data_IF_710428266341
#
_entry.id   IF_710428266341
#
_cell.length_a   1.000
_cell.length_b   1.000
_cell.length_c   1.000
_cell.angle_alpha   90.00
_cell.angle_beta   90.00
_cell.angle_gamma   90.00
#
_symmetry.space_group_name_H-M   'P 1'
#
loop_
_entity.id
_entity.type
_entity.pdbx_description
1 polymer ?
#
# COMPACT_ATOMS: atom_id res chain seq x y z
N UNK A 1 22.13 25.95 34.23
CA UNK A 1 21.78 24.77 33.56
C UNK A 1 20.63 25.04 32.38
N UNK A 2 19.69 25.75 32.67
CA UNK A 2 18.85 26.51 31.94
C UNK A 2 19.01 26.51 30.70
N UNK A 3 20.24 26.94 30.47
CA UNK A 3 20.38 26.50 28.47
C UNK A 3 20.77 25.32 27.99
N UNK A 4 20.87 23.91 28.97
CA UNK A 4 20.80 22.79 28.46
C UNK A 4 19.38 21.89 28.66
N UNK A 5 18.45 22.58 29.97
CA UNK A 5 17.15 22.24 30.19
C UNK A 5 16.54 22.81 29.11
N UNK A 6 16.10 24.14 28.55
CA UNK A 6 15.71 24.58 27.50
C UNK A 6 15.99 24.22 26.81
N UNK A 7 17.01 23.71 26.31
CA UNK A 7 17.33 22.91 24.48
C UNK A 7 16.79 21.18 24.75
N UNK A 8 16.45 20.83 25.63
CA UNK A 8 15.69 19.48 26.22
C UNK A 8 14.75 19.54 26.08
N UNK A 9 14.18 20.62 27.08
CA UNK A 9 12.56 21.12 26.87
C UNK A 9 12.08 21.37 25.25
N UNK A 10 12.84 22.32 24.53
CA UNK A 10 13.10 22.38 22.98
C UNK A 10 12.40 21.24 22.59
N UNK A 11 13.54 20.63 22.59
CA UNK A 11 13.60 18.96 22.01
C UNK A 11 12.52 18.07 22.22
N UNK A 12 12.50 18.06 23.43
CA UNK A 12 10.94 17.14 24.00
C UNK A 12 9.82 17.63 23.44
N UNK A 13 9.88 19.39 23.09
CA UNK A 13 8.17 20.13 22.65
C UNK A 13 8.57 19.55 21.19
N UNK A 14 9.63 19.65 19.74
CA UNK A 14 9.88 19.56 19.23
C UNK A 14 9.48 17.72 18.80
N UNK A 15 9.87 16.81 19.61
CA UNK A 15 9.48 15.71 19.51
C UNK A 15 7.83 15.25 19.90
N UNK A 16 7.33 16.21 20.63
CA UNK A 16 5.63 16.37 21.03
C UNK A 16 4.84 17.18 20.12
N UNK A 17 5.58 18.04 19.53
CA UNK A 17 5.09 19.08 18.43
C UNK A 17 4.86 18.79 17.07
N UNK A 18 5.78 17.52 16.62
CA UNK A 18 5.68 16.52 14.91
C UNK A 18 4.63 16.15 15.02
N UNK A 19 3.23 15.99 16.74
CA UNK A 19 2.56 15.19 16.72
C UNK A 19 1.01 16.36 15.95
N UNK A 20 1.55 17.26 15.41
CA UNK A 20 0.44 18.02 14.77
C UNK A 20 0.41 18.36 12.89
N UNK A 21 0.83 17.07 12.71
CA UNK A 21 0.39 17.15 11.22
C UNK A 21 0.19 16.01 10.42
N UNK A 22 -0.37 14.68 11.31
CA UNK A 22 0.23 12.88 11.08
C UNK A 22 -1.48 12.51 11.83
N UNK A 23 -2.36 12.56 10.98
CA UNK A 23 -3.51 11.62 11.24
C UNK A 23 -3.02 10.65 10.57
N UNK A 24 -2.29 9.41 10.95
CA UNK A 24 -1.81 8.09 10.50
C UNK A 24 -2.72 6.92 11.02
N UNK A 25 -2.96 6.58 10.09
CA UNK A 25 -3.37 5.28 10.09
C UNK A 25 -3.07 5.00 9.06
N UNK A 26 -3.02 3.38 8.03
CA UNK A 26 -2.57 2.47 8.25
C UNK A 26 -1.42 1.46 8.30
N UNK A 27 -0.44 2.27 7.74
CA UNK A 27 0.69 1.65 6.83
C UNK A 27 1.83 1.12 7.95
N UNK A 28 1.10 -0.12 8.68
CA UNK A 28 2.00 -0.32 9.51
C UNK A 28 3.65 -1.30 8.85
N UNK A 29 3.94 -1.56 7.53
CA UNK A 29 5.20 -1.49 7.33
C UNK A 29 6.00 0.19 7.82
N UNK A 30 5.87 0.43 6.96
CA UNK A 30 6.68 2.14 7.00
C UNK A 30 6.70 2.16 8.49
N UNK A 31 5.93 2.57 9.64
CA UNK A 31 5.99 2.62 10.85
C UNK A 31 6.63 1.78 11.79
N UNK A 32 6.86 0.36 11.05
CA UNK A 32 7.74 -0.69 11.99
C UNK A 32 9.07 0.01 11.42
N UNK A 33 9.57 0.11 10.35
CA UNK A 33 11.08 0.46 9.66
C UNK A 33 11.48 1.95 10.83
N UNK A 34 10.46 2.76 10.56
CA UNK A 34 10.64 3.90 11.44
C UNK A 34 10.66 3.63 12.81
N UNK A 35 9.79 2.76 13.76
CA UNK A 35 10.06 2.29 15.09
C UNK A 35 11.35 1.61 15.25
N UNK A 36 11.74 0.45 14.44
CA UNK A 36 12.92 0.15 14.79
C UNK A 36 14.31 0.47 14.35
N UNK A 37 14.27 1.71 13.71
CA UNK A 37 15.43 2.61 13.84
C UNK A 37 15.20 3.50 15.13
N UNK A 38 13.92 3.76 15.41
CA UNK A 38 14.22 4.92 16.61
C UNK A 38 14.14 3.90 17.99
N UNK A 39 13.98 2.83 18.20
CA UNK A 39 14.31 2.24 19.13
C UNK A 39 15.78 1.91 19.02
N UNK A 40 16.37 1.31 17.98
CA UNK A 40 17.99 1.47 18.26
C UNK A 40 18.89 2.74 18.56
N UNK A 41 18.30 3.70 17.83
CA UNK A 41 18.74 5.04 18.49
C UNK A 41 18.43 5.28 19.64
N UNK A 42 17.21 4.84 20.31
CA UNK A 42 17.29 4.94 21.56
C UNK A 42 17.88 4.49 22.44
N UNK A 43 18.17 3.04 22.26
CA UNK A 43 18.78 2.13 22.56
C UNK A 43 20.54 2.71 23.05
N UNK A 44 20.86 3.21 21.73
CA UNK A 44 21.97 4.08 21.74
C UNK A 44 22.26 5.87 22.97
N UNK A 45 20.81 5.89 22.85
CA UNK A 45 20.87 7.16 23.96
C UNK A 45 20.71 6.65 25.47
N UNK A 46 20.18 5.98 25.86
CA UNK A 46 20.44 4.58 26.78
C UNK A 46 21.56 4.35 27.54
N UNK A 47 22.22 3.71 26.81
CA UNK A 47 23.65 3.25 26.69
C UNK A 47 24.10 4.47 27.07
N UNK A 48 24.35 5.61 26.49
CA UNK A 48 25.01 6.96 26.78
C UNK A 48 24.54 7.64 27.64
N UNK A 49 23.04 7.42 28.09
CA UNK A 49 22.88 7.71 29.82
C UNK A 49 22.92 7.67 30.83
N UNK A 50 23.41 6.14 30.66
CA UNK A 50 23.81 5.52 32.33
C UNK A 50 25.03 4.87 31.82
N UNK A 51 25.93 5.59 30.75
CA UNK A 51 27.82 6.01 30.93
C UNK A 51 27.87 7.08 31.88
N UNK A 52 26.91 8.11 31.66
CA UNK A 52 26.83 9.43 32.14
C UNK A 52 26.61 9.39 33.65
N UNK A 53 25.79 8.55 34.22
CA UNK A 53 25.41 8.49 35.82
C UNK A 53 26.76 7.65 36.40
N UNK A 54 26.78 6.74 35.65
CA UNK A 54 28.26 6.12 36.33
C UNK A 54 29.49 7.29 36.24
N UNK A 55 29.75 7.84 35.58
CA UNK A 55 30.64 8.26 35.02
C UNK A 55 30.77 9.70 36.09
N UNK A 56 29.13 10.22 36.71
CA UNK A 56 29.08 11.14 37.58
C UNK A 56 29.65 10.76 39.17
N UNK A 57 28.66 9.30 39.26
CA UNK A 57 28.91 8.75 40.79
C UNK A 57 30.80 8.78 40.95
N UNK A 58 31.31 8.12 39.84
CA UNK A 58 32.66 8.16 39.69
C UNK A 58 33.11 9.53 40.40
N UNK A 59 32.63 10.48 39.37
CA UNK A 59 33.44 11.87 40.03
C UNK A 59 32.98 12.35 41.51
N UNK A 60 31.50 12.01 41.73
CA UNK A 60 31.17 12.33 43.37
C UNK A 60 32.04 11.68 44.29
N UNK A 61 32.57 10.28 44.43
CA UNK A 61 33.60 9.47 44.97
C UNK A 61 34.71 10.11 44.93
N UNK A 62 35.27 11.01 44.00
CA UNK A 62 36.84 12.01 44.02
C UNK A 62 36.50 13.09 44.54
N UNK A 63 35.56 13.57 44.24
CA UNK A 63 35.00 15.02 45.15
C UNK A 63 34.62 14.58 46.67
N UNK A 64 34.06 13.69 47.15
CA UNK A 64 33.79 13.75 48.83
C UNK A 64 35.47 13.08 48.93
N UNK A 65 36.14 11.87 48.62
CA UNK A 65 37.55 12.18 49.21
C UNK A 65 38.32 13.55 49.30
N UNK A 66 37.96 14.51 48.30
CA UNK A 66 38.86 15.73 48.16
C UNK A 66 37.75 16.50 49.41
N UNK A 67 36.69 16.86 49.40
CA UNK A 67 35.99 17.28 50.59
C UNK A 67 35.99 17.37 52.14
N UNK A 68 36.49 16.30 52.04
CA UNK A 68 36.85 15.65 54.08
C UNK A 68 38.12 16.48 53.90
N UNK A 69 38.88 17.30 53.31
CA UNK A 69 39.95 18.28 53.43
C UNK A 69 39.95 19.55 53.91
N UNK A 70 38.07 20.34 53.34
CA UNK A 70 37.87 21.47 53.31
C UNK A 70 36.59 22.14 53.64
N UNK A 71 36.54 23.22 54.76
CA UNK A 71 35.50 23.14 55.24
C UNK A 71 34.10 23.94 54.27
N UNK A 72 34.94 24.44 53.15
CA UNK A 72 33.69 25.20 51.99
C UNK A 72 33.29 23.93 51.08
N UNK A 73 33.86 22.53 50.86
CA UNK A 73 33.43 21.30 50.15
C UNK A 73 31.45 21.16 50.64
N UNK A 74 30.62 21.19 51.53
CA UNK A 74 29.62 21.05 51.77
C UNK A 74 28.83 21.58 50.89
N UNK A 75 28.90 22.44 50.55
CA UNK A 75 27.91 23.62 49.72
C UNK A 75 28.01 22.97 47.76
N UNK A 76 29.07 22.28 47.65
CA UNK A 76 29.51 21.32 46.53
C UNK A 76 28.86 20.61 46.53
N UNK A 77 29.39 19.47 48.04
CA UNK A 77 28.86 17.87 47.73
C UNK A 77 27.28 17.88 47.52
N UNK A 78 26.67 18.50 48.39
CA UNK A 78 25.15 18.86 48.01
C UNK A 78 24.42 19.44 46.60
N UNK A 79 25.06 20.17 45.87
CA UNK A 79 24.90 20.30 44.57
C UNK A 79 25.31 19.49 43.78
N UNK A 80 26.53 18.51 43.83
CA UNK A 80 26.78 17.12 43.40
C UNK A 80 25.86 16.25 43.47
N UNK A 81 25.32 16.18 44.67
CA UNK A 81 24.40 15.23 45.13
C UNK A 81 22.70 15.28 44.23
N UNK A 82 22.51 17.39 44.11
CA UNK A 82 21.21 17.28 43.70
C UNK A 82 21.27 17.05 42.18
N UNK A 83 22.40 17.05 41.12
CA UNK A 83 22.85 16.82 39.96
C UNK A 83 23.04 14.83 39.84
N UNK A 84 22.95 14.34 40.75
CA UNK A 84 22.99 12.68 41.04
C UNK A 84 21.46 12.62 40.68
N UNK A 85 20.46 13.31 41.39
CA UNK A 85 19.33 12.86 41.70
C UNK A 85 18.43 13.12 40.64
N UNK A 86 18.73 14.13 39.86
CA UNK A 86 18.23 14.69 38.53
C UNK A 86 18.35 13.73 37.23
N UNK A 87 20.15 13.53 37.41
CA UNK A 87 20.49 12.49 36.22
C UNK A 87 19.83 11.14 36.39
N UNK A 88 20.08 10.28 37.87
CA UNK A 88 18.64 9.47 38.04
C UNK A 88 17.53 9.61 37.68
N UNK A 89 16.63 10.97 37.53
CA UNK A 89 15.71 10.93 37.33
C UNK A 89 15.10 11.03 35.88
N UNK A 90 16.22 11.43 34.65
CA UNK A 90 16.45 11.72 33.87
C UNK A 90 16.55 9.79 33.18
N UNK A 91 17.25 8.85 33.58
CA UNK A 91 17.64 7.64 33.16
C UNK A 91 15.99 6.92 34.17
N UNK A 92 15.39 7.23 34.72
CA UNK A 92 14.41 6.66 34.87
C UNK A 92 13.28 7.11 33.74
N UNK A 93 13.60 8.44 33.31
CA UNK A 93 12.14 8.38 32.50
C UNK A 93 13.00 8.18 30.81
N UNK A 94 14.05 7.87 30.40
CA UNK A 94 14.58 7.06 29.43
C UNK A 94 13.74 5.94 29.61
N UNK A 95 13.95 5.18 30.44
CA UNK A 95 13.91 3.67 30.29
C UNK A 95 12.69 3.56 30.42
N UNK A 96 11.66 4.67 30.86
CA UNK A 96 10.09 4.47 30.90
C UNK A 96 9.82 4.38 28.97
N UNK A 97 10.76 5.50 28.71
CA UNK A 97 10.04 5.91 27.36
C UNK A 97 11.14 5.13 26.73
N UNK A 98 11.93 4.20 26.78
CA UNK A 98 12.54 2.87 25.88
C UNK A 98 11.75 1.46 26.19
N UNK A 99 11.04 1.61 27.79
CA UNK A 99 9.88 0.15 27.98
C UNK A 99 8.60 0.49 26.94
N UNK A 100 8.37 2.20 26.84
CA UNK A 100 6.98 1.92 26.20
C UNK A 100 7.03 2.14 24.36
N UNK A 101 8.13 2.43 24.06
CA UNK A 101 8.54 2.37 22.43
C UNK A 101 8.65 1.03 22.10
N UNK A 102 9.37 -0.28 23.24
CA UNK A 102 9.70 -1.57 22.85
C UNK A 102 8.29 -1.94 22.81
N UNK A 103 7.23 -1.60 23.93
CA UNK A 103 5.66 -2.02 23.92
C UNK A 103 5.00 -1.75 22.88
N UNK A 104 5.03 -0.73 22.16
CA UNK A 104 4.38 -0.25 21.22
C UNK A 104 4.92 -0.63 19.54
N UNK A 105 6.47 -0.88 19.71
CA UNK A 105 6.91 -1.73 18.74
C UNK A 105 6.71 -2.99 18.59
N UNK A 106 6.37 -3.79 19.74
CA UNK A 106 6.00 -5.22 19.55
C UNK A 106 4.46 -5.25 19.67
N UNK A 107 3.70 -4.10 20.20
CA UNK A 107 2.29 -4.07 19.77
C UNK A 107 2.14 -4.13 17.99
N UNK A 108 2.85 -3.31 17.16
CA UNK A 108 2.75 -2.99 16.37
C UNK A 108 2.87 -4.11 15.16
N UNK A 109 4.40 -4.85 16.14
CA UNK A 109 4.66 -6.79 15.67
C UNK A 109 3.65 -7.55 15.52
N UNK A 110 2.66 -7.57 16.77
CA UNK A 110 1.52 -8.15 17.05
C UNK A 110 0.52 -7.42 16.33
N UNK A 111 0.13 -6.26 15.86
CA UNK A 111 -0.22 -5.71 14.38
C UNK A 111 -0.09 -6.70 13.06
N UNK A 112 0.55 -7.58 13.34
CA UNK A 112 -0.07 -9.05 12.33
C UNK A 112 -1.67 -8.69 12.11
N UNK A 113 -2.10 -8.26 11.34
CA UNK A 113 -3.17 -7.96 10.90
C UNK A 113 -3.60 -9.60 10.99
N UNK A 114 -4.52 -10.34 11.57
CA UNK A 114 -5.33 -12.02 11.26
C UNK A 114 -5.47 -12.34 10.17
N UNK A 115 -4.86 -13.49 9.59
CA UNK A 115 -4.59 -13.64 8.05
C UNK A 115 -5.73 -13.87 7.73
N UNK A 116 -6.82 -13.50 8.02
CA UNK A 116 -8.06 -14.32 7.40
C UNK A 116 -8.89 -13.40 6.11
N UNK A 117 -8.32 -12.22 5.90
CA UNK A 117 -9.54 -11.48 4.78
C UNK A 117 -8.54 -10.96 3.71
N UNK A 118 -7.17 -11.15 3.94
CA UNK A 118 -6.68 -10.94 2.14
C UNK A 118 -6.76 -11.45 1.02
N UNK A 119 -7.17 -12.92 1.43
CA UNK A 119 -7.32 -13.97 0.08
C UNK A 119 -8.94 -13.86 -0.28
N UNK A 120 -9.71 -13.82 -1.12
CA UNK A 120 -10.61 -14.30 -2.01
C UNK A 120 -10.94 -16.15 -2.50
N UNK A 121 -11.79 -16.42 -2.39
CA UNK A 121 -12.53 -17.58 -2.99
C UNK A 121 -13.41 -16.89 -4.41
N UNK A 122 -12.71 -16.10 -5.23
CA UNK A 122 -13.43 -15.33 -6.20
C UNK A 122 -14.13 -16.97 -7.44
N UNK A 123 -13.35 -17.91 -7.55
CA UNK A 123 -14.49 -18.57 -8.99
C UNK A 123 -15.20 -19.91 -7.94
N UNK A 124 -15.51 -19.66 -6.60
CA UNK A 124 -16.44 -20.18 -5.50
C UNK A 124 -16.00 -22.01 -5.29
N UNK A 125 -14.37 -21.98 -4.99
CA UNK A 125 -14.31 -22.81 -4.78
C UNK A 125 -13.87 -23.94 -3.45
N UNK A 126 -14.58 -23.15 -2.98
CA UNK A 126 -14.47 -23.15 -1.40
C UNK A 126 -12.98 -23.16 -0.96
N UNK A 127 -11.76 -22.18 -1.44
CA UNK A 127 -10.98 -22.09 -1.45
C UNK A 127 -10.56 -20.12 -1.34
N UNK A 128 -9.84 -19.59 -0.33
CA UNK A 128 -9.51 -18.42 0.00
C UNK A 128 -8.11 -18.43 -0.42
N UNK A 129 -7.75 -18.72 -1.99
CA UNK A 129 -6.28 -18.79 -2.28
C UNK A 129 -5.97 -17.71 -3.61
N UNK A 130 -6.83 -16.97 -3.37
CA UNK A 130 -6.50 -15.50 -4.58
C UNK A 130 -6.67 -14.42 -3.72
N UNK A 131 -5.65 -13.09 -3.86
CA UNK A 131 -5.01 -12.35 -2.93
C UNK A 131 -6.11 -10.69 -4.34
N UNK A 132 -6.19 -9.92 -3.69
CA UNK A 132 -6.49 -9.00 -4.30
C UNK A 132 -5.42 -7.89 -4.73
N UNK A 133 -4.75 -8.00 -5.69
CA UNK A 133 -3.67 -7.31 -6.23
C UNK A 133 -3.81 -5.94 -6.50
N UNK A 134 -5.11 -5.66 -7.19
CA UNK A 134 -5.65 -4.44 -8.00
C UNK A 134 -7.44 -4.14 -7.84
N UNK A 135 -8.14 -3.14 -7.60
CA UNK A 135 -9.33 -2.58 -8.41
C UNK A 135 -9.53 -1.79 -8.40
N UNK A 136 -10.20 -1.71 -10.11
CA UNK A 136 -10.49 -0.47 -10.63
C UNK A 136 -11.61 -0.16 -10.46
N UNK A 137 -12.25 0.97 -9.96
CA UNK A 137 -14.01 1.77 -9.51
C UNK A 137 -13.92 2.70 -11.33
N UNK A 138 -15.14 2.23 -12.03
CA UNK A 138 -15.98 3.00 -12.98
C UNK A 138 -16.24 3.87 -12.44
N UNK A 139 -15.88 5.32 -13.61
CA UNK A 139 -16.48 6.27 -13.70
C UNK A 139 -16.32 7.32 -12.83
N UNK A 140 -14.75 7.11 -11.83
CA UNK A 140 -14.15 8.01 -10.44
C UNK A 140 -13.29 9.04 -10.94
N UNK A 141 -13.25 9.44 -12.16
CA UNK A 141 -12.32 10.38 -12.80
C UNK A 141 -10.93 9.85 -12.62
N UNK A 142 -10.58 9.12 -11.99
CA UNK A 142 -9.41 8.39 -12.38
C UNK A 142 -8.24 7.51 -13.14
N UNK A 143 -7.53 7.97 -13.59
CA UNK A 143 -7.15 6.85 -14.34
C UNK A 143 -6.65 5.58 -13.90
N UNK A 144 -6.52 4.93 -14.78
CA UNK A 144 -6.64 3.25 -14.44
C UNK A 144 -5.19 3.33 -14.50
N UNK A 145 -4.16 3.24 -15.61
CA UNK A 145 -3.05 2.99 -15.94
C UNK A 145 -1.95 3.26 -14.67
N UNK A 146 -2.05 4.69 -14.22
CA UNK A 146 -0.97 5.32 -13.81
C UNK A 146 -1.80 4.79 -12.12
N UNK A 147 -2.30 4.58 -11.39
CA UNK A 147 -3.25 4.24 -10.51
C UNK A 147 -3.18 2.57 -10.53
N UNK A 148 -2.97 1.92 -11.30
CA UNK A 148 -2.45 0.34 -11.37
C UNK A 148 -0.30 0.36 -11.66
N UNK A 149 -0.52 1.22 -12.16
CA UNK A 149 1.49 1.11 -12.14
C UNK A 149 2.05 1.84 -10.53
N UNK A 150 1.24 2.87 -10.65
CA UNK A 150 2.21 3.19 -9.72
C UNK A 150 1.23 3.96 -8.11
N UNK A 151 -0.01 3.61 -8.67
CA UNK A 151 -0.79 4.13 -7.53
C UNK A 151 -1.60 5.57 -7.30
N UNK A 152 -1.03 6.22 -8.49
CA UNK A 152 -0.94 7.55 -8.99
C UNK A 152 -3.07 7.87 -8.81
N UNK A 153 -3.26 8.67 -7.82
CA UNK A 153 -4.83 9.23 -8.08
C UNK A 153 -5.47 8.26 -6.62
N UNK A 154 -4.44 7.61 -6.25
CA UNK A 154 -5.42 6.65 -5.07
C UNK A 154 -4.71 7.30 -3.97
N UNK A 155 -5.75 7.57 -3.52
CA UNK A 155 -5.13 7.84 -1.46
C UNK A 155 -5.07 6.99 -0.92
N UNK A 156 -3.76 7.18 -0.22
CA UNK A 156 -3.16 7.00 1.22
C UNK A 156 -4.19 5.60 1.81
N UNK A 157 -4.82 6.39 2.09
CA UNK A 157 -6.75 5.47 3.09
C UNK A 157 -7.40 5.31 1.84
N UNK A 158 -7.73 4.06 1.35
CA UNK A 158 -8.48 3.31 1.00
C UNK A 158 -9.92 3.23 1.53
N UNK A 159 -11.25 3.01 1.55
CA UNK A 159 -12.39 2.42 1.87
C UNK A 159 -12.48 1.34 2.12
N UNK A 160 -12.79 0.54 3.28
CA UNK A 160 -13.06 -0.86 3.13
C UNK A 160 -13.16 -1.48 1.76
N UNK A 161 -14.61 -0.82 1.38
CA UNK A 161 -15.29 -1.32 0.19
C UNK A 161 -14.22 -1.37 -1.07
N UNK A 162 -13.73 -0.50 -1.18
CA UNK A 162 -12.33 -0.67 -2.03
C UNK A 162 -11.31 -1.58 -2.18
N UNK A 163 -11.50 -2.47 -1.37
CA UNK A 163 -10.65 -3.91 -0.85
C UNK A 163 -11.50 -5.20 -1.37
N UNK A 164 -13.08 -5.00 -1.65
CA UNK A 164 -13.85 -6.16 -2.32
C UNK A 164 -14.98 -5.62 -3.21
N UNK A 165 -16.08 -6.36 -3.28
CA UNK A 165 -17.02 -6.32 -4.69
C UNK A 165 -17.98 -6.22 -4.36
N UNK A 166 -18.78 -6.62 -3.15
CA UNK A 166 -20.35 -6.56 -2.44
C UNK A 166 -20.54 -5.11 -2.30
N UNK A 167 -21.46 -4.82 -3.37
CA UNK A 167 -22.50 -3.95 -3.16
C UNK A 167 -23.35 -2.99 -1.46
N UNK A 168 -22.51 -3.71 -0.55
CA UNK A 168 -22.89 -3.21 0.60
C UNK A 168 -22.52 -1.48 1.37
N UNK A 169 -21.58 -1.45 0.52
CA UNK A 169 -20.66 0.08 1.23
C UNK A 169 -20.29 0.91 -0.42
N UNK A 170 -20.28 1.70 -0.55
CA UNK A 170 -19.96 2.39 -1.46
C UNK A 170 -18.20 3.05 -1.78
N UNK A 171 -17.80 2.77 -2.97
CA UNK A 171 -16.46 2.98 -2.90
C UNK A 171 -16.29 3.85 -3.88
N UNK A 172 -15.20 5.11 -4.03
CA UNK A 172 -15.02 6.04 -4.85
C UNK A 172 -13.31 5.72 -5.67
N UNK A 173 -13.05 5.12 -4.62
CA UNK A 173 -11.57 5.04 -5.10
C UNK A 173 -11.03 3.63 -5.99
N UNK A 174 -9.95 3.77 -6.64
CA UNK A 174 -9.50 2.73 -6.77
C UNK A 174 -8.68 1.77 -5.64
N UNK A 175 -8.10 0.72 -6.03
CA UNK A 175 -7.09 0.21 -5.03
C UNK A 175 -5.80 -0.33 -5.66
N UNK A 176 -4.97 -0.29 -4.58
CA UNK A 176 -3.82 -1.18 -5.25
C UNK A 176 -3.11 -1.49 -4.16
N UNK A 177 -2.69 -3.04 -3.88
CA UNK A 177 -2.45 -3.91 -3.05
C UNK A 177 -0.37 -3.49 -3.05
N UNK A 178 -0.20 -2.94 -2.42
CA UNK A 178 1.38 -2.46 -2.56
C UNK A 178 2.17 -3.62 -2.64
N UNK A 179 1.83 -4.72 -1.64
CA UNK A 179 2.78 -5.94 -1.17
C UNK A 179 2.80 -7.22 -2.04
N UNK A 180 1.31 -7.29 -2.55
CA UNK A 180 1.29 -8.18 -3.61
C UNK A 180 1.80 -7.68 -4.76
N UNK A 181 1.61 -6.34 -5.22
CA UNK A 181 2.90 -5.69 -6.55
C UNK A 181 4.23 -5.79 -6.23
N UNK A 182 4.76 -5.77 -5.28
CA UNK A 182 6.10 -5.68 -4.70
C UNK A 182 6.81 -6.95 -4.94
N UNK A 183 5.72 -7.69 -4.49
CA UNK A 183 6.52 -9.48 -3.96
C UNK A 183 6.14 -10.59 -5.30
N UNK A 184 5.13 -9.67 -6.14
CA UNK A 184 5.24 -10.35 -7.60
C UNK A 184 6.35 -10.84 -8.46
N UNK A 185 7.30 -9.84 -8.16
CA UNK A 185 8.94 -10.25 -9.00
C UNK A 185 9.73 -10.73 -8.02
N UNK A 186 9.50 -10.29 -6.67
CA UNK A 186 10.71 -10.67 -5.49
C UNK A 186 10.72 -11.58 -4.43
N UNK A 187 9.87 -12.17 -4.15
CA UNK A 187 9.46 -13.21 -3.15
C UNK A 187 8.37 -14.19 -3.40
N UNK A 188 7.71 -14.38 -4.19
CA UNK A 188 7.00 -15.83 -4.54
C UNK A 188 6.47 -15.94 -5.38
N UNK A 189 6.73 -17.09 -6.50
CA UNK A 189 6.13 -17.26 -7.82
C UNK A 189 4.89 -17.10 -8.06
N UNK A 190 4.33 -16.45 -8.63
CA UNK A 190 2.76 -16.12 -9.13
C UNK A 190 2.57 -17.68 -9.82
N UNK A 191 1.56 -18.27 -9.22
CA UNK A 191 1.51 -19.30 -10.32
C UNK A 191 0.18 -18.71 -11.27
N UNK A 192 -0.68 -18.13 -11.06
CA UNK A 192 -1.91 -17.70 -11.79
C UNK A 192 -2.75 -16.09 -11.36
N UNK A 193 -3.21 -15.68 -12.29
CA UNK A 193 -3.56 -14.02 -12.49
C UNK A 193 -5.06 -14.29 -12.91
N UNK A 194 -6.16 -13.69 -12.33
CA UNK A 194 -7.32 -13.54 -12.42
C UNK A 194 -7.65 -11.82 -12.69
N UNK A 195 -8.03 -12.03 -13.89
CA UNK A 195 -8.38 -10.47 -14.37
C UNK A 195 -10.29 -10.83 -14.09
N UNK A 196 -10.97 -9.73 -13.08
CA UNK A 196 -12.61 -10.71 -13.39
C UNK A 196 -13.34 -9.33 -13.53
N UNK A 197 -14.03 -9.00 -14.15
CA UNK A 197 -14.88 -7.90 -14.41
C UNK A 197 -16.58 -7.78 -13.35
N UNK A 198 -16.88 -6.94 -13.03
CA UNK A 198 -18.08 -7.16 -11.64
C UNK A 198 -19.12 -5.96 -12.41
N UNK A 199 -20.39 -6.46 -12.25
CA UNK A 199 -21.26 -5.65 -12.23
C UNK A 199 -22.26 -5.77 -11.29
N UNK A 200 -22.69 -4.71 -10.25
CA UNK A 200 -23.35 -4.96 -9.13
C UNK A 200 -22.79 -6.06 -8.11
N UNK A 201 -21.51 -5.97 -8.07
CA UNK A 201 -20.64 -7.32 -7.51
C UNK A 201 -20.79 -8.58 -7.88
N UNK A 202 -21.43 -9.24 -8.80
CA UNK A 202 -21.31 -10.20 -9.89
C UNK A 202 -20.19 -10.36 -10.56
N UNK A 203 -19.56 -11.45 -10.71
CA UNK A 203 -18.71 -11.59 -12.14
C UNK A 203 -19.66 -11.43 -12.90
N UNK A 204 -18.60 -10.59 -13.91
CA UNK A 204 -19.79 -10.69 -15.37
C UNK A 204 -19.08 -11.66 -16.82
N UNK A 205 -17.29 -11.07 -16.11
CA UNK A 205 -16.18 -12.02 -16.92
C UNK A 205 -15.15 -12.09 -16.13
N UNK A 206 -14.77 -12.94 -16.59
CA UNK A 206 -13.22 -12.83 -16.29
C UNK A 206 -12.45 -13.91 -17.56
N UNK A 207 -11.08 -14.01 -16.90
CA UNK A 207 -9.26 -14.14 -17.59
C UNK A 207 -8.60 -14.64 -16.62
N UNK A 208 -8.22 -16.11 -16.85
CA UNK A 208 -7.52 -16.62 -16.08
C UNK A 208 -6.07 -16.80 -16.75
N UNK A 209 -4.75 -16.47 -16.03
CA UNK A 209 -4.10 -16.20 -16.79
C UNK A 209 -2.31 -17.20 -16.50
N UNK A 210 -1.40 -17.80 -16.79
CA UNK A 210 -0.20 -18.25 -16.45
C UNK A 210 0.52 -17.10 -15.91
N UNK A 211 0.97 -16.70 -14.37
CA UNK A 211 1.69 -15.98 -14.05
C UNK A 211 2.80 -15.93 -13.30
N UNK A 212 3.36 -17.90 -14.19
CA UNK A 212 4.42 -17.86 -14.23
C UNK A 212 5.65 -17.17 -14.57
N UNK A 213 6.82 -16.61 -14.16
CA UNK A 213 7.85 -15.49 -14.60
C UNK A 213 7.01 -14.51 -15.07
N UNK A 214 5.70 -13.84 -14.69
CA UNK A 214 5.41 -12.48 -15.19
C UNK A 214 6.30 -11.82 -14.41
N UNK A 215 6.11 -10.46 -14.52
CA UNK A 215 6.25 -9.21 -14.03
C UNK A 215 4.65 -8.38 -13.81
N UNK A 216 4.49 -7.93 -13.15
CA UNK A 216 2.90 -6.99 -12.69
C UNK A 216 2.79 -6.22 -14.42
N UNK A 217 3.60 -5.97 -15.30
CA UNK A 217 2.89 -5.76 -16.73
C UNK A 217 2.66 -6.84 -17.67
N UNK A 218 3.67 -7.70 -17.48
CA UNK A 218 3.68 -9.32 -18.54
C UNK A 218 2.49 -10.18 -18.62
N UNK A 219 1.91 -10.28 -17.78
CA UNK A 219 0.82 -11.21 -17.47
C UNK A 219 -0.28 -11.84 -18.39
N UNK A 220 -0.45 -10.20 -18.69
CA UNK A 220 -1.80 -9.66 -19.33
C UNK A 220 -1.79 -9.69 -20.83
N UNK A 221 -1.22 -11.14 -21.70
CA UNK A 221 -1.15 -11.26 -22.70
C UNK A 221 -1.55 -12.60 -23.27
N UNK A 222 -1.88 -13.01 -24.27
CA UNK A 222 -3.02 -13.86 -25.13
C UNK A 222 -2.31 -14.89 -24.56
N UNK A 223 -0.70 -14.98 -24.63
CA UNK A 223 0.01 -16.23 -24.73
C UNK A 223 0.12 -17.11 -23.45
N UNK A 224 -0.60 -16.23 -22.24
CA UNK A 224 -0.69 -16.84 -21.31
C UNK A 224 -2.40 -17.02 -20.63
N UNK A 225 -2.84 -16.82 -21.29
CA UNK A 225 -4.68 -17.02 -21.20
C UNK A 225 -4.72 -18.77 -20.98
N UNK A 226 -5.16 -19.24 -20.15
CA UNK A 226 -5.52 -20.62 -19.66
C UNK A 226 -6.59 -20.57 -19.40
N UNK A 227 -7.70 -19.65 -19.14
CA UNK A 227 -9.30 -20.03 -19.45
C UNK A 227 -9.49 -18.53 -19.73
N UNK A 228 -11.30 -18.41 -19.85
CA UNK A 228 -11.73 -16.94 -20.40
C UNK A 228 -12.91 -17.38 -20.49
N UNK A 229 -13.80 -16.22 -19.45
CA UNK A 229 -15.32 -16.02 -20.24
C UNK A 229 -15.51 -16.45 -22.23
N UNK A 230 -15.17 -15.92 -22.41
CA UNK A 230 -15.06 -15.60 -24.12
C UNK A 230 -14.28 -17.10 -24.70
N UNK A 231 -15.09 -17.69 -25.58
CA UNK A 231 -14.63 -18.71 -26.57
C UNK A 231 -14.00 -18.79 -27.70
N UNK A 232 -13.66 -17.88 -28.12
CA UNK A 232 -13.20 -17.22 -28.92
C UNK A 232 -12.23 -16.42 -28.98
N UNK A 233 -11.28 -16.44 -27.69
CA UNK A 233 -10.56 -15.01 -27.28
C UNK A 233 -9.04 -16.06 -27.46
N UNK A 234 -8.73 -17.25 -27.39
CA UNK A 234 -7.34 -17.96 -27.39
C UNK A 234 -7.92 -18.53 -29.20
N UNK A 235 -8.85 -18.36 -29.97
CA UNK A 235 -8.40 -18.54 -31.71
C UNK A 235 -8.95 -17.72 -32.67
N UNK A 236 -9.42 -16.12 -31.89
CA UNK A 236 -8.75 -15.03 -33.30
C UNK A 236 -7.99 -14.69 -32.69
N UNK A 237 -7.25 -13.78 -33.95
CA UNK A 237 -5.93 -13.10 -33.50
C UNK A 237 -6.34 -11.86 -33.34
N UNK A 238 -5.10 -11.33 -32.11
CA UNK A 238 -5.42 -10.04 -31.75
C UNK A 238 -4.77 -8.96 -32.27
N UNK A 239 -5.25 -7.40 -32.55
CA UNK A 239 -4.42 -6.30 -32.84
C UNK A 239 -3.58 -5.79 -31.50
N UNK A 240 -4.35 -5.72 -30.53
CA UNK A 240 -4.09 -5.50 -28.81
C UNK A 240 -4.64 -6.24 -28.05
N UNK A 241 -2.83 -6.42 -27.32
CA UNK A 241 -3.76 -7.48 -25.87
C UNK A 241 -2.60 -7.35 -24.72
N UNK A 242 -2.74 -5.98 -24.62
CA UNK A 242 -1.52 -5.31 -23.00
C UNK A 242 -2.23 -4.54 -22.36
N UNK A 243 -1.80 -4.06 -21.23
CA UNK A 243 -2.43 -3.48 -20.13
C UNK A 243 -1.95 -1.66 -20.61
N UNK A 244 -0.91 -1.25 -21.22
CA UNK A 244 -0.13 0.14 -21.77
C UNK A 244 -1.57 0.15 -22.83
N UNK A 245 -1.68 -0.60 -23.82
CA UNK A 245 -2.53 -0.52 -24.60
C UNK A 245 -2.57 0.30 -25.82
N UNK A 246 -3.25 0.98 -26.47
CA UNK A 246 -3.28 1.93 -27.20
C UNK A 246 -3.65 3.51 -26.49
N UNK A 247 -2.28 4.15 -26.61
CA UNK A 247 -2.12 5.12 -25.84
C UNK A 247 -1.91 6.30 -26.47
N UNK A 248 -2.90 7.07 -27.62
CA UNK A 248 -2.32 8.10 -28.46
C UNK A 248 -2.98 9.17 -27.62
N UNK A 249 -2.77 10.18 -28.39
CA UNK A 249 -3.01 11.79 -28.07
C UNK A 249 -4.64 11.59 -27.37
N UNK A 250 -5.51 11.49 -28.13
CA UNK A 250 -6.90 11.04 -28.08
C UNK A 250 -7.60 9.80 -28.09
N UNK A 251 -6.83 8.73 -27.53
CA UNK A 251 -7.10 7.75 -27.50
C UNK A 251 -6.04 6.77 -25.93
N UNK A 252 -6.84 6.90 -24.87
CA UNK A 252 -6.26 5.97 -23.63
C UNK A 252 -6.96 4.74 -23.40
N UNK A 253 -6.97 3.52 -24.39
CA UNK A 253 -7.52 2.82 -24.39
C UNK A 253 -6.28 1.68 -23.76
N UNK A 254 -6.83 1.62 -22.43
CA UNK A 254 -5.78 0.35 -21.43
C UNK A 254 -6.26 -1.28 -21.40
N UNK A 255 -5.53 -1.95 -20.61
CA UNK A 255 -6.03 -3.25 -20.44
C UNK A 255 -6.65 -3.66 -21.41
N UNK A 256 -6.50 -3.48 -22.56
CA UNK A 256 -7.06 -3.64 -23.84
C UNK A 256 -7.01 -5.30 -24.46
N UNK A 257 -8.32 -6.35 -24.62
CA UNK A 257 -8.21 -6.99 -25.49
C UNK A 257 -8.83 -6.84 -26.99
N UNK A 258 -8.28 -6.86 -27.89
CA UNK A 258 -8.97 -6.46 -28.86
C UNK A 258 -8.80 -7.07 -30.11
N UNK A 259 -9.94 -7.76 -31.19
CA UNK A 259 -9.33 -8.06 -32.43
C UNK A 259 -8.89 -7.60 -33.46
N UNK A 260 -9.59 -6.35 -33.88
CA UNK A 260 -9.13 -5.65 -34.95
C UNK A 260 -9.80 -4.33 -34.60
N UNK A 261 -9.12 -3.21 -35.58
CA UNK A 261 -9.68 -1.74 -35.93
C UNK A 261 -10.24 -1.51 -37.30
N UNK A 262 -11.43 -1.06 -37.38
CA UNK A 262 -12.38 -1.19 -38.56
C UNK A 262 -12.75 0.29 -38.64
N UNK A 263 -11.93 1.35 -37.81
CA UNK A 263 -13.35 2.22 -37.35
C UNK A 263 -14.37 2.22 -36.32
N UNK A 264 -14.48 3.49 -35.82
CA UNK A 264 -15.57 3.00 -34.44
C UNK A 264 -16.47 1.92 -34.87
N UNK A 265 -17.50 2.02 -36.07
CA UNK A 265 -18.20 1.22 -35.94
C UNK A 265 -17.75 -0.39 -36.42
N UNK A 266 -16.60 -0.50 -36.67
CA UNK A 266 -15.98 -2.04 -37.28
C UNK A 266 -14.94 -2.48 -36.37
N UNK A 267 -14.27 -1.45 -35.12
CA UNK A 267 -13.73 -1.90 -33.93
C UNK A 267 -14.29 -3.39 -33.50
N UNK A 268 -14.03 -4.04 -33.25
CA UNK A 268 -14.10 -5.57 -32.38
C UNK A 268 -12.84 -6.25 -31.74
N UNK A 269 -13.31 -6.92 -30.31
CA UNK A 269 -12.67 -6.86 -29.17
C UNK A 269 -13.95 -7.92 -27.81
N UNK A 270 -12.85 -7.81 -27.00
CA UNK A 270 -13.50 -8.71 -25.76
C UNK A 270 -13.43 -7.70 -24.84
N UNK A 271 -12.32 -6.42 -24.48
CA UNK A 271 -12.45 -5.64 -23.40
C UNK A 271 -11.36 -4.59 -23.75
N UNK A 272 -12.19 -3.16 -23.35
CA UNK A 272 -11.29 -2.18 -23.45
C UNK A 272 -11.69 -1.42 -22.42
N UNK A 273 -10.32 -0.87 -21.58
CA UNK A 273 -10.75 0.42 -20.25
C UNK A 273 -10.50 1.51 -21.03
N UNK A 274 -11.55 2.41 -21.30
CA UNK A 274 -10.75 3.84 -21.63
C UNK A 274 -10.86 4.79 -20.41
N UNK A 275 -9.92 5.36 -20.61
CA UNK A 275 -9.34 6.43 -19.59
C UNK A 275 -9.21 7.70 -19.53
N UNK A 276 -10.27 7.57 -20.59
CA UNK A 276 -10.03 9.56 -21.66
C UNK A 276 -11.12 10.14 -21.55
N UNK A 277 -11.59 11.00 -21.14
CA UNK A 277 -12.68 11.77 -21.83
C UNK A 277 -12.62 13.00 -22.24
N UNK A 278 -13.21 13.09 -23.32
CA UNK A 278 -13.96 12.34 -24.68
C UNK A 278 -12.87 11.14 -25.38
N UNK A 279 -13.05 10.08 -24.89
CA UNK A 279 -12.60 8.85 -25.90
C UNK A 279 -12.68 8.87 -27.38
N UNK A 280 -11.74 8.39 -28.25
CA UNK A 280 -12.51 9.15 -29.95
C UNK A 280 -13.57 8.65 -30.34
N UNK A 281 -13.56 6.66 -29.79
CA UNK A 281 -14.85 6.54 -30.42
C UNK A 281 -16.34 7.26 -29.54
N UNK A 282 -17.59 7.05 -30.04
CA UNK A 282 -18.52 7.20 -29.72
C UNK A 282 -19.13 6.27 -28.57
N UNK A 283 -18.66 4.54 -28.57
CA UNK A 283 -18.97 3.88 -27.45
C UNK A 283 -17.83 4.23 -25.97
N UNK A 284 -16.97 5.16 -26.21
CA UNK A 284 -15.91 5.37 -25.18
C UNK A 284 -16.78 6.34 -24.28
N UNK A 285 -17.30 7.78 -25.12
CA UNK A 285 -18.38 8.87 -25.16
C UNK A 285 -19.51 8.46 -24.12
N UNK A 286 -19.98 7.19 -23.74
CA UNK A 286 -21.31 7.26 -23.15
C UNK A 286 -20.86 7.25 -21.43
N UNK A 287 -19.72 7.20 -20.76
CA UNK A 287 -19.36 7.18 -19.54
C UNK A 287 -18.13 7.84 -19.22
N UNK A 288 -18.53 8.35 -17.66
CA UNK A 288 -17.33 8.82 -17.15
C UNK A 288 -16.05 7.93 -17.14
N UNK A 289 -14.78 8.50 -17.11
CA UNK A 289 -13.70 7.77 -17.30
C UNK A 289 -13.25 6.86 -15.41
N UNK A 290 -12.72 6.07 -15.40
CA UNK A 290 -12.16 5.02 -16.31
C UNK A 290 -14.10 4.02 -16.27
N UNK A 291 -13.76 3.82 -17.95
CA UNK A 291 -14.90 2.88 -18.27
C UNK A 291 -14.42 1.58 -18.36
N UNK A 292 -15.57 0.23 -18.43
CA UNK A 292 -14.97 -0.98 -18.57
C UNK A 292 -15.76 -1.62 -19.74
N UNK A 293 -15.36 -1.44 -20.96
CA UNK A 293 -16.03 -2.03 -21.72
C UNK A 293 -16.03 -3.46 -22.33
N UNK A 294 -17.04 -4.46 -21.97
CA UNK A 294 -16.59 -5.46 -22.74
C UNK A 294 -17.51 -6.04 -23.73
N UNK A 295 -17.17 -7.14 -24.40
CA UNK A 295 -18.06 -8.23 -24.84
C UNK A 295 -19.15 -9.24 -24.07
N UNK A 296 -20.08 -8.68 -24.05
CA UNK A 296 -21.36 -9.32 -23.38
C UNK A 296 -21.59 -10.64 -23.93
N UNK A 297 -21.43 -11.17 -25.17
CA UNK A 297 -21.81 -12.19 -25.61
C UNK A 297 -20.45 -13.51 -24.79
N UNK A 298 -20.70 -14.89 -25.59
CA UNK A 298 -19.47 -15.64 -25.69
C UNK A 298 -18.36 -15.15 -26.27
N UNK A 299 -18.61 -15.01 -26.88
CA UNK A 299 -17.40 -13.85 -28.33
C UNK A 299 -17.12 -12.70 -27.93
N UNK A 300 -16.16 -12.32 -29.67
CA UNK A 300 -15.93 -11.18 -28.97
C UNK A 300 -17.01 -10.38 -30.04
N UNK A 301 -16.77 -8.72 -29.40
CA UNK A 301 -18.42 -7.82 -29.84
C UNK A 301 -18.01 -6.53 -30.67
N UNK A 302 -18.47 -6.22 -31.35
CA UNK A 302 -17.94 -5.01 -32.45
C UNK A 302 -18.91 -3.37 -31.21
N UNK A 303 -17.51 -3.10 -30.88
CA UNK A 303 -18.22 -2.04 -30.13
C UNK A 303 -19.08 -0.51 -30.13
N UNK A 304 -20.08 -0.26 -31.61
CA UNK A 304 -21.07 0.53 -31.61
C UNK A 304 -22.12 -0.92 -31.36
N UNK A 305 -22.39 -1.75 -30.78
CA UNK A 305 -23.60 -2.82 -30.47
C UNK A 305 -23.99 -2.78 -29.80
N UNK A 306 -25.21 -3.52 -29.59
CA UNK A 306 -25.70 -3.55 -28.02
C UNK A 306 -25.20 -4.59 -27.36
N UNK A 307 -24.59 -5.72 -27.96
CA UNK A 307 -23.87 -6.48 -27.46
C UNK A 307 -22.46 -6.29 -26.50
N UNK A 308 -22.65 -5.00 -26.16
CA UNK A 308 -21.45 -4.64 -24.92
C UNK A 308 -22.19 -3.87 -23.94
N UNK A 309 -20.95 -4.50 -22.52
CA UNK A 309 -21.80 -4.64 -21.56
C UNK A 309 -20.47 -3.28 -20.87
N UNK A 310 -21.02 -3.12 -19.70
CA UNK A 310 -19.87 -1.72 -18.73
C UNK A 310 -19.92 -2.41 -17.50
N UNK A 311 -19.10 -2.61 -16.84
CA UNK A 311 -18.26 -2.97 -15.26
C UNK A 311 -18.38 -2.05 -14.71
N UNK A 312 -19.00 -2.30 -13.34
CA UNK A 312 -18.72 -1.01 -12.13
C UNK A 312 -17.73 -1.32 -11.30
N UNK A 313 -16.71 -2.27 -11.49
CA UNK A 313 -15.36 -2.39 -11.20
C UNK A 313 -14.77 -3.88 -12.07
N UNK A 314 -13.95 -3.47 -11.97
CA UNK A 314 -12.50 -4.75 -12.25
C UNK A 314 -11.25 -5.37 -11.57
N UNK A 315 -11.62 -6.23 -10.97
CA UNK A 315 -10.32 -6.84 -10.02
C UNK A 315 -9.42 -7.43 -10.99
N UNK A 316 -8.46 -7.20 -10.33
CA UNK A 316 -6.90 -8.13 -10.64
C UNK A 316 -6.10 -8.66 -9.59
N UNK A 317 -6.23 -10.36 -9.44
CA UNK A 317 -6.14 -11.32 -8.23
C UNK A 317 -5.10 -12.08 -8.53
N UNK A 318 -4.13 -12.14 -7.38
CA UNK A 318 -2.59 -13.53 -8.15
C UNK A 318 -3.43 -14.42 -6.79
N UNK A 319 -2.74 -15.66 -7.34
CA UNK A 319 -2.53 -16.83 -6.95
C UNK A 319 -0.87 -16.97 -7.06
N UNK A 320 -0.21 -17.52 -5.81
CA UNK A 320 0.71 -18.24 -5.19
C UNK A 320 0.65 -19.51 -5.59
N UNK A 321 2.45 -19.73 -6.11
CA UNK A 321 2.88 -21.30 -5.65
C UNK A 321 2.61 -22.11 -4.26
#
# INVERSE_FOLDING_TARGET
>A
MERMKDRLEDKLLQVSTGKTLYNVDNDSGCLCEACTNISAQMATVESSVNSMGTSLVSLTDKVHVVGQSMPNATALDHKLDTIITEVSGIATVTNNLTSGVQTQASTCAHQTPGPEDEFFDVLETGRREWRLAFRGTASNNVQIYPAYMNGTGIPTEVEAACKQFSMSLPCANHYRNRVAMEKWASLVNVDQVLLALYEKGQIVKLIRFNGKGSTPTSWFEGQRVLQSSWTDLKSKSHNYFSIEGDARFDLLRRFIVNHKYGGCPGDEGWLIVSDSVPGGCPYEKKQAAPAFIYAKGSTAAVWETHEVGRADAMGIFIKYL
#
